data_IF_254942586594
#
_entry.id   IF_254942586594
#
_cell.length_a   1.000
_cell.length_b   1.000
_cell.length_c   1.000
_cell.angle_alpha   90.00
_cell.angle_beta   90.00
_cell.angle_gamma   90.00
#
_symmetry.space_group_name_H-M   'P 1'
#
loop_
_entity.id
_entity.type
_entity.pdbx_description
1 polymer ?
#
# COMPACT_ATOMS: atom_id res chain seq x y z
N UNK A 1 5.96 -2.39 17.77
CA UNK A 1 5.41 -3.01 16.87
C UNK A 1 5.80 -3.11 15.45
N UNK A 2 6.08 -3.79 14.97
CA UNK A 2 6.19 -3.52 13.72
C UNK A 2 5.44 -3.98 12.60
N UNK A 3 4.83 -3.37 11.16
CA UNK A 3 3.98 -3.64 10.35
C UNK A 3 3.88 -4.82 10.36
N UNK A 4 2.72 -5.45 9.96
CA UNK A 4 2.39 -7.56 9.84
C UNK A 4 3.13 -7.42 8.16
N UNK A 5 3.41 -6.93 7.70
CA UNK A 5 3.99 -7.23 6.10
C UNK A 5 5.28 -6.66 6.49
N UNK A 6 5.78 -6.55 7.79
CA UNK A 6 7.49 -6.30 7.88
C UNK A 6 8.36 -7.32 6.92
N UNK A 7 9.03 -7.09 5.71
CA UNK A 7 9.51 -7.61 4.90
C UNK A 7 9.52 -8.31 3.60
N UNK A 8 8.10 -8.29 3.83
CA UNK A 8 7.05 -8.88 2.47
C UNK A 8 6.62 -7.43 1.89
N UNK A 9 6.92 -6.32 1.92
CA UNK A 9 6.41 -5.33 1.00
C UNK A 9 7.69 -5.02 0.45
N UNK A 10 8.38 -4.85 -0.81
CA UNK A 10 9.06 -3.70 -1.80
C UNK A 10 8.24 -2.92 -2.10
N UNK A 11 8.27 -1.78 -1.67
CA UNK A 11 7.42 -0.62 -1.98
C UNK A 11 8.55 0.78 -2.16
N UNK A 12 8.52 1.36 -3.26
CA UNK A 12 8.80 2.49 -3.33
C UNK A 12 7.61 3.52 -2.94
N UNK A 13 8.13 4.37 -1.95
CA UNK A 13 7.54 5.78 -2.05
C UNK A 13 7.27 7.00 -2.99
N UNK A 14 6.79 7.63 -3.38
CA UNK A 14 6.65 8.93 -4.07
C UNK A 14 5.66 9.94 -3.65
N UNK A 15 6.27 11.14 -3.46
CA UNK A 15 5.85 12.63 -2.77
C UNK A 15 5.80 13.73 -3.96
N UNK A 16 5.04 14.31 -4.24
CA UNK A 16 5.14 16.03 -4.24
C UNK A 16 4.17 17.20 -3.70
N UNK A 17 4.14 18.23 -4.16
CA UNK A 17 2.79 18.95 -3.19
C UNK A 17 1.97 18.61 -3.99
N UNK A 18 0.79 18.13 -3.21
CA UNK A 18 -0.66 17.34 -3.40
C UNK A 18 -0.61 16.22 -3.86
N UNK A 19 0.15 15.32 -3.89
CA UNK A 19 0.54 14.27 -4.54
C UNK A 19 1.26 13.25 -3.00
N UNK A 20 0.65 11.80 -2.95
CA UNK A 20 1.40 11.00 -2.19
C UNK A 20 0.83 9.48 -2.57
N UNK A 21 2.03 9.10 -3.20
CA UNK A 21 2.17 7.78 -3.59
C UNK A 21 2.78 6.29 -3.25
N UNK A 22 2.81 5.24 -3.48
CA UNK A 22 3.57 4.09 -3.18
C UNK A 22 2.96 3.12 -4.49
N UNK A 23 4.63 2.38 -4.59
CA UNK A 23 4.35 1.22 -6.02
C UNK A 23 5.20 0.05 -5.83
N UNK A 24 5.31 -1.13 -5.84
CA UNK A 24 5.89 -1.94 -6.18
C UNK A 24 5.49 -3.46 -5.88
N UNK A 25 5.93 -4.36 -5.11
CA UNK A 25 5.50 -5.60 -5.01
C UNK A 25 5.01 -5.81 -3.31
N UNK A 26 4.25 -6.53 -2.75
CA UNK A 26 4.04 -7.36 -1.43
C UNK A 26 3.88 -9.00 -1.49
N UNK A 27 3.99 -9.65 -0.78
CA UNK A 27 4.03 -10.72 -0.25
C UNK A 27 2.92 -11.25 0.63
N UNK A 28 1.54 -11.90 0.14
CA UNK A 28 0.45 -12.06 1.24
C UNK A 28 1.07 -13.22 1.99
N UNK A 29 0.28 -13.62 2.72
CA UNK A 29 0.39 -14.72 3.58
C UNK A 29 0.23 -16.08 2.85
N UNK A 30 -0.04 -16.44 1.39
CA UNK A 30 -0.01 -17.81 1.52
C UNK A 30 1.15 -17.90 0.42
N UNK A 31 2.82 -16.54 0.61
CA UNK A 31 3.61 -16.42 -0.83
C UNK A 31 2.97 -15.80 -2.08
N UNK A 32 1.58 -15.32 -2.41
CA UNK A 32 1.06 -14.79 -3.79
C UNK A 32 1.93 -13.81 -3.98
N UNK A 33 2.55 -13.36 -5.14
CA UNK A 33 2.63 -11.90 -5.22
C UNK A 33 1.95 -10.82 -6.12
N UNK A 34 1.68 -9.72 -5.20
CA UNK A 34 0.58 -8.71 -5.90
C UNK A 34 1.58 -7.30 -6.21
N UNK A 35 0.85 -7.12 -7.77
CA UNK A 35 1.71 -5.57 -7.65
C UNK A 35 0.86 -4.93 -7.03
N UNK A 36 1.42 -3.56 -6.51
CA UNK A 36 0.77 -2.66 -5.85
C UNK A 36 1.23 -1.12 -6.62
N UNK A 37 -0.04 -0.60 -7.21
CA UNK A 37 -0.12 0.97 -7.10
C UNK A 37 -0.57 1.82 -6.74
N UNK A 38 -0.84 2.64 -5.58
CA UNK A 38 -1.59 3.86 -5.02
C UNK A 38 -1.17 4.89 -5.56
N UNK A 39 -1.63 5.73 -5.77
CA UNK A 39 -1.50 7.24 -6.49
C UNK A 39 -3.12 8.14 -5.29
N UNK A 40 -2.81 9.17 -4.67
CA UNK A 40 -3.82 9.60 -4.10
C UNK A 40 -3.64 11.28 -4.66
N UNK A 41 -3.78 11.95 -5.67
CA UNK A 41 -3.95 13.34 -6.27
C UNK A 41 -5.34 14.31 -5.29
N UNK A 42 -4.65 14.92 -4.09
CA UNK A 42 -5.76 15.71 -3.64
C UNK A 42 -4.99 17.22 -2.69
N UNK A 43 -5.14 18.00 -2.78
CA UNK A 43 -4.50 19.17 -1.53
C UNK A 43 -4.24 18.80 -0.22
N UNK A 44 -5.01 17.10 0.51
CA UNK A 44 -4.43 17.01 1.75
C UNK A 44 -3.46 15.52 1.43
N UNK A 45 -3.21 14.93 0.16
CA UNK A 45 -2.39 13.96 -0.03
C UNK A 45 -1.58 13.03 0.89
N UNK A 46 -0.91 14.32 1.84
CA UNK A 46 -0.24 14.08 3.18
C UNK A 46 -0.80 13.59 4.37
N UNK A 47 -2.25 13.38 4.12
CA UNK A 47 -2.65 12.72 4.92
C UNK A 47 -3.06 11.05 4.53
N UNK A 48 -2.70 10.53 3.46
CA UNK A 48 -3.21 9.14 2.64
C UNK A 48 -2.72 8.19 3.23
N UNK A 49 -1.37 8.18 4.37
CA UNK A 49 -0.57 7.06 4.93
C UNK A 49 -1.85 6.17 5.65
N UNK A 50 -3.06 6.35 6.37
CA UNK A 50 -3.85 5.52 7.01
C UNK A 50 -4.23 4.40 5.33
N UNK A 51 -4.84 5.12 4.58
CA UNK A 51 -5.29 4.79 3.57
C UNK A 51 -4.26 3.89 2.85
N UNK A 52 -3.58 4.24 2.71
CA UNK A 52 -2.03 3.26 1.92
C UNK A 52 -1.91 1.85 3.35
N UNK A 53 -1.95 2.15 4.66
CA UNK A 53 -1.39 0.64 5.48
C UNK A 53 -2.61 0.05 5.35
N UNK A 54 -4.19 0.57 5.14
CA UNK A 54 -4.88 -0.83 5.34
C UNK A 54 -5.49 -1.16 4.21
N UNK A 55 -4.90 -0.77 2.77
CA UNK A 55 -4.58 -1.42 1.62
C UNK A 55 -3.66 -2.51 1.95
N UNK A 56 -2.33 -2.38 2.47
CA UNK A 56 -1.28 -2.99 2.57
C UNK A 56 -1.54 -4.42 3.52
N UNK A 57 -2.28 -3.90 4.59
CA UNK A 57 -2.90 -5.09 5.48
C UNK A 57 -4.21 -5.81 4.93
N UNK A 58 -4.78 -5.26 4.29
CA UNK A 58 -5.62 -6.00 3.59
C UNK A 58 -4.90 -7.09 2.35
N UNK A 59 -4.48 -6.61 1.76
CA UNK A 59 -3.57 -7.59 0.84
C UNK A 59 -2.78 -8.53 0.93
N UNK A 60 -2.11 -8.06 2.03
CA UNK A 60 -1.56 -9.35 3.12
C UNK A 60 -1.74 -10.50 3.77
N UNK A 61 -2.98 -10.18 4.39
CA UNK A 61 -3.93 -11.11 4.63
C UNK A 61 -4.82 -11.69 3.89
N UNK A 62 -4.69 -10.98 2.15
CA UNK A 62 -5.26 -12.24 1.10
C UNK A 62 -6.80 -11.56 1.06
N UNK A 63 -7.20 -10.64 1.37
CA UNK A 63 -8.57 -9.86 0.42
C UNK A 63 -8.74 -9.83 -1.09
N UNK A 64 -8.88 -10.99 -0.83
CA UNK A 64 -8.95 -10.86 -2.86
C UNK A 64 -10.04 -9.76 -3.38
N UNK A 65 -10.23 -8.57 -3.50
CA UNK A 65 -11.03 -7.71 -4.18
C UNK A 65 -10.56 -6.10 -3.75
N UNK A 66 -9.81 -5.80 -4.21
CA UNK A 66 -10.27 -4.02 -4.05
C UNK A 66 -11.03 -2.90 -3.75
N UNK A 67 -11.84 -2.50 -2.89
CA UNK A 67 -12.63 -1.30 -3.09
C UNK A 67 -13.13 -1.10 -4.81
N UNK A 68 -14.24 -1.37 -5.70
CA UNK A 68 -14.37 -0.94 -6.39
C UNK A 68 -14.96 0.45 -6.12
#
# INVERSE_FOLDING_TARGET
>A
DGVAYAGQAHLKTGSLEGVRAIAGYLLDREGRRHIVVFIVNHPNAARAQPAFDALLDGLWRGASRGPA
#
